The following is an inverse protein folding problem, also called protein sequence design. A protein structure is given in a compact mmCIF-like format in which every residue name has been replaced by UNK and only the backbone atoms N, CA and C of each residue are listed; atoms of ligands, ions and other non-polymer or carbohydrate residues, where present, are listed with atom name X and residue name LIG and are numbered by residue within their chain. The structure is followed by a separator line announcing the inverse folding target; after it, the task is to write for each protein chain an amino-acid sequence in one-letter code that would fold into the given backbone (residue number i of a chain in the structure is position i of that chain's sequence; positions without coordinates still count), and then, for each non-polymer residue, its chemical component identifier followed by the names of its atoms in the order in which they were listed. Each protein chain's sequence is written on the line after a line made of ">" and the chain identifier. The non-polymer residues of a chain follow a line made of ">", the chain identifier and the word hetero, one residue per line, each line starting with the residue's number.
data_IF_448703813807
#
_entry.id   IF_448703813807
#
_cell.length_a   1.000
_cell.length_b   1.000
_cell.length_c   1.000
_cell.angle_alpha   90.00
_cell.angle_beta   90.00
_cell.angle_gamma   90.00
#
_symmetry.space_group_name_H-M   'P 1'
#
loop_
_entity.id
_entity.type
_entity.pdbx_description
1 polymer ?
#
# COMPACT_ATOMS: atom_id res chain seq x y z
N UNK A 1 -10.95 -44.54 56.90
CA UNK A 1 -9.88 -43.68 56.91
C UNK A 1 -9.99 -43.04 55.54
N UNK A 2 -11.36 -41.75 55.45
CA UNK A 2 -11.85 -41.36 54.34
C UNK A 2 -10.69 -39.71 54.19
N UNK A 3 -9.60 -39.75 53.29
CA UNK A 3 -8.85 -38.56 53.07
C UNK A 3 -9.22 -37.92 51.59
N UNK A 4 -10.18 -36.70 51.87
CA UNK A 4 -11.00 -35.78 50.89
C UNK A 4 -9.76 -35.17 50.89
N UNK A 5 -9.15 -34.88 49.54
CA UNK A 5 -8.50 -34.11 48.85
C UNK A 5 -9.41 -32.62 48.18
N UNK A 6 -9.71 -31.70 49.25
CA UNK A 6 -10.27 -30.87 49.12
C UNK A 6 -9.58 -29.41 47.63
N UNK A 7 -10.04 -29.51 46.61
CA UNK A 7 -9.45 -28.68 45.04
C UNK A 7 -9.54 -27.30 45.62
N UNK A 8 -8.63 -26.35 45.48
CA UNK A 8 -8.85 -24.94 45.26
C UNK A 8 -9.56 -24.16 44.37
N UNK A 9 -10.58 -23.78 44.72
CA UNK A 9 -11.24 -23.21 43.60
C UNK A 9 -10.24 -21.94 42.80
N UNK A 10 -10.37 -21.68 41.83
CA UNK A 10 -10.24 -21.19 40.46
C UNK A 10 -10.17 -19.62 40.81
N UNK A 11 -9.77 -18.72 40.87
CA UNK A 11 -10.24 -17.42 40.81
C UNK A 11 -10.11 -17.00 39.27
N UNK A 12 -11.57 -16.28 39.45
CA UNK A 12 -11.79 -15.41 37.92
C UNK A 12 -10.84 -15.15 37.03
N UNK A 13 -10.87 -15.33 35.89
CA UNK A 13 -9.73 -14.54 35.11
C UNK A 13 -10.26 -13.26 34.47
N UNK A 14 -10.08 -12.41 34.88
CA UNK A 14 -10.37 -10.89 34.17
C UNK A 14 -9.98 -10.64 33.00
N UNK A 15 -11.37 -10.81 31.86
CA UNK A 15 -10.95 -10.59 30.60
C UNK A 15 -10.21 -9.30 30.57
N UNK A 16 -9.20 -8.86 29.96
CA UNK A 16 -8.53 -7.89 29.61
C UNK A 16 -9.34 -7.15 28.29
N UNK A 17 -9.84 -6.17 28.24
CA UNK A 17 -10.83 -5.42 27.18
C UNK A 17 -9.55 -5.37 26.37
N UNK A 18 -10.11 -5.27 24.82
CA UNK A 18 -9.08 -4.80 23.83
C UNK A 18 -8.76 -3.19 23.87
N UNK A 19 -6.77 -3.27 23.90
CA UNK A 19 -6.32 -2.03 23.94
C UNK A 19 -6.59 -1.60 22.56
N UNK A 20 -7.62 -0.64 22.05
CA UNK A 20 -7.70 0.58 20.96
C UNK A 20 -6.53 1.01 21.21
N UNK A 21 -5.58 1.11 20.13
CA UNK A 21 -4.36 1.37 19.79
C UNK A 21 -4.97 2.74 18.94
N UNK A 22 -5.42 3.77 19.49
CA UNK A 22 -5.71 4.91 18.32
C UNK A 22 -4.35 5.34 17.75
N UNK A 23 -4.38 5.00 16.58
CA UNK A 23 -3.48 5.89 16.21
C UNK A 23 -3.53 7.43 15.48
N UNK A 24 -3.50 8.02 16.42
CA UNK A 24 -3.12 9.75 15.81
C UNK A 24 -2.34 9.90 14.92
N UNK A 25 -2.68 9.68 13.91
CA UNK A 25 -2.19 10.48 12.49
C UNK A 25 -1.99 12.14 13.20
N UNK A 26 -0.87 12.49 13.44
CA UNK A 26 -0.69 14.25 13.46
C UNK A 26 -0.56 14.58 11.88
N UNK A 27 -1.49 14.70 11.57
CA UNK A 27 -1.66 15.69 10.37
C UNK A 27 -1.40 17.14 10.45
N UNK A 28 0.19 17.62 10.26
CA UNK A 28 0.62 18.68 10.27
C UNK A 28 0.25 18.94 9.40
N UNK A 29 -0.80 20.31 9.12
CA UNK A 29 -1.27 21.11 8.37
C UNK A 29 -0.13 22.39 7.85
N UNK A 30 0.68 22.21 7.11
CA UNK A 30 1.16 22.88 6.58
C UNK A 30 0.51 23.59 5.50
N UNK A 31 0.27 25.05 6.38
CA UNK A 31 -0.52 25.90 5.58
C UNK A 31 0.62 26.83 4.86
N UNK A 32 0.96 26.22 4.05
CA UNK A 32 1.86 27.59 3.01
C UNK A 32 1.42 28.54 2.27
N UNK A 33 1.81 29.77 3.15
CA UNK A 33 1.41 31.26 2.69
C UNK A 33 2.18 31.40 1.01
N UNK A 34 1.09 31.21 -0.24
CA UNK A 34 2.12 30.82 -1.21
C UNK A 34 1.99 32.11 -1.59
N UNK A 35 3.02 33.58 -1.71
CA UNK A 35 3.21 34.34 -2.05
C UNK A 35 3.37 34.05 -3.48
N UNK A 36 3.33 35.12 -4.30
CA UNK A 36 2.65 34.81 -5.88
C UNK A 36 4.22 34.90 -6.60
N UNK A 37 5.09 34.09 -6.87
CA UNK A 37 6.18 34.05 -7.61
C UNK A 37 5.62 32.44 -8.54
N UNK A 38 5.20 32.92 -10.17
CA UNK A 38 5.67 32.18 -11.92
C UNK A 38 5.13 30.96 -11.14
N UNK A 39 4.25 30.61 -12.21
CA UNK A 39 3.25 29.21 -12.20
C UNK A 39 4.81 29.29 -13.50
N UNK A 40 6.01 28.30 -12.81
CA UNK A 40 6.48 27.34 -13.73
C UNK A 40 5.72 26.17 -14.48
N UNK A 41 5.52 26.43 -15.75
CA UNK A 41 4.02 25.04 -16.45
C UNK A 41 4.86 23.83 -16.03
N UNK A 42 4.75 23.34 -15.38
CA UNK A 42 4.55 21.65 -14.85
C UNK A 42 4.60 21.08 -16.61
N UNK A 43 5.12 20.54 -17.06
CA UNK A 43 4.86 19.62 -18.18
C UNK A 43 3.53 18.74 -17.49
N UNK A 44 2.24 19.07 -18.48
CA UNK A 44 1.26 18.83 -18.73
C UNK A 44 1.53 17.53 -18.91
N UNK A 45 1.85 15.99 -18.08
CA UNK A 45 1.71 14.75 -18.33
C UNK A 45 0.44 14.39 -18.89
N UNK A 46 0.30 14.18 -20.42
CA UNK A 46 -0.54 14.09 -21.06
C UNK A 46 -1.23 12.64 -20.54
N UNK A 47 -1.63 12.12 -20.07
CA UNK A 47 -2.09 11.04 -19.81
C UNK A 47 -3.24 10.18 -20.77
N UNK A 48 -2.22 10.18 -22.52
CA UNK A 48 -2.48 10.02 -23.67
C UNK A 48 -2.93 8.26 -23.72
N UNK A 49 -2.75 7.77 -22.50
CA UNK A 49 -2.91 6.42 -22.68
C UNK A 49 -4.62 5.75 -23.27
N UNK A 50 -5.39 6.64 -22.92
CA UNK A 50 -6.61 6.85 -23.44
C UNK A 50 -7.36 7.32 -24.55
N UNK A 51 -6.73 8.78 -25.06
CA UNK A 51 -6.53 9.40 -25.83
C UNK A 51 -7.49 10.36 -25.44
N UNK A 52 -8.03 10.47 -24.30
CA UNK A 52 -8.89 11.08 -23.57
C UNK A 52 -8.30 12.78 -23.36
N UNK A 53 -9.47 13.64 -24.04
CA UNK A 53 -9.01 14.93 -23.22
C UNK A 53 -9.07 15.68 -21.92
N UNK A 54 -8.23 16.19 -21.22
CA UNK A 54 -8.55 16.72 -20.01
C UNK A 54 -9.73 16.75 -19.21
N UNK A 55 -11.04 17.28 -20.31
CA UNK A 55 -12.23 17.34 -19.67
C UNK A 55 -12.82 15.76 -19.66
N UNK A 56 -12.67 15.44 -20.80
CA UNK A 56 -13.26 13.89 -20.43
C UNK A 56 -12.80 13.19 -18.62
N UNK A 57 -11.27 13.11 -18.92
CA UNK A 57 -10.62 12.65 -17.81
C UNK A 57 -11.38 13.22 -16.44
N UNK A 58 -11.60 14.44 -16.07
CA UNK A 58 -12.94 15.18 -15.28
C UNK A 58 -13.94 14.66 -15.20
N UNK A 59 -14.42 14.53 -16.14
CA UNK A 59 -15.80 13.96 -15.87
C UNK A 59 -15.92 12.47 -15.46
N UNK A 60 -14.79 11.75 -16.06
CA UNK A 60 -15.03 10.51 -15.74
C UNK A 60 -14.29 10.34 -14.11
N UNK A 61 -13.43 11.18 -13.54
CA UNK A 61 -13.30 10.74 -12.26
C UNK A 61 -14.27 10.88 -11.36
N UNK A 62 -14.11 9.60 -10.18
CA UNK A 62 -14.76 9.76 -9.19
C UNK A 62 -14.44 10.20 -7.80
N UNK A 63 -13.26 11.24 -8.59
CA UNK A 63 -12.58 11.62 -7.26
C UNK A 63 -12.58 11.04 -5.88
N UNK A 64 -12.70 9.45 -5.97
CA UNK A 64 -12.24 8.87 -4.97
C UNK A 64 -10.28 8.34 -5.25
N UNK A 65 -10.00 8.43 -4.31
CA UNK A 65 -8.21 7.89 -4.61
C UNK A 65 -7.99 6.62 -3.98
N UNK A 66 -7.58 5.84 -4.90
CA UNK A 66 -6.89 4.45 -4.57
C UNK A 66 -5.79 4.44 -4.21
N UNK A 67 -5.14 4.06 -2.76
CA UNK A 67 -3.88 3.91 -2.87
C UNK A 67 -3.96 2.11 -2.30
N UNK A 68 -2.97 1.43 -2.63
CA UNK A 68 -2.68 -0.09 -2.20
C UNK A 68 -1.44 -0.49 -2.98
N UNK A 69 -1.39 -2.19 -2.88
CA UNK A 69 -0.18 -2.60 -2.82
C UNK A 69 -0.96 -3.07 -4.27
N UNK A 70 0.04 -3.20 -5.91
CA UNK A 70 -0.55 -3.83 -6.96
C UNK A 70 0.01 -5.78 -6.91
N UNK A 71 -1.28 -6.12 -7.46
CA UNK A 71 -0.64 -7.16 -7.84
C UNK A 71 -1.08 -7.48 -9.41
N UNK A 72 -0.22 -7.87 -10.10
CA UNK A 72 -0.23 -8.20 -11.66
C UNK A 72 -0.45 -9.42 -11.87
N UNK A 73 -2.20 -9.65 -12.35
CA UNK A 73 -2.44 -11.14 -12.73
C UNK A 73 -1.62 -11.56 -14.33
N UNK A 74 -1.41 -12.78 -14.46
CA UNK A 74 -1.11 -13.49 -15.29
C UNK A 74 -1.45 -13.54 -16.92
N UNK A 75 -2.58 -12.81 -16.99
CA UNK A 75 -3.10 -12.14 -17.98
C UNK A 75 -2.88 -10.55 -18.31
N UNK A 76 -2.15 -9.98 -17.81
CA UNK A 76 -1.59 -8.95 -17.36
C UNK A 76 -2.32 -7.73 -17.38
N UNK A 77 -3.86 -7.21 -16.73
CA UNK A 77 -4.28 -6.92 -16.12
C UNK A 77 -4.08 -7.41 -14.18
N UNK A 78 -3.99 -5.96 -13.38
CA UNK A 78 -3.63 -5.77 -12.51
C UNK A 78 -5.05 -5.73 -11.53
N UNK A 79 -4.85 -6.25 -9.72
CA UNK A 79 -5.66 -5.23 -8.80
C UNK A 79 -4.59 -4.35 -7.81
N UNK A 80 -5.47 -3.10 -7.55
CA UNK A 80 -4.91 -2.73 -6.24
C UNK A 80 -5.22 -3.26 -5.05
N UNK A 81 -4.47 -4.24 -4.22
CA UNK A 81 -5.25 -4.34 -2.89
C UNK A 81 -5.21 -3.50 -1.95
N UNK A 82 -6.27 -2.72 -1.61
CA UNK A 82 -6.82 -1.61 -0.62
C UNK A 82 -6.23 -2.16 0.85
N UNK A 83 -7.04 -3.28 0.87
CA UNK A 83 -7.01 -3.98 2.34
C UNK A 83 -5.99 -5.19 2.63
N UNK A 84 -5.14 -5.28 3.70
CA UNK A 84 -4.28 -6.26 3.75
C UNK A 84 -3.14 -7.06 3.10
N UNK A 85 -3.61 -6.55 1.89
CA UNK A 85 -2.39 -6.93 1.00
C UNK A 85 -3.22 -8.51 -0.41
N UNK A 86 -4.62 -8.62 0.46
CA UNK A 86 -5.55 -9.81 0.50
C UNK A 86 -6.46 -9.39 -0.72
N UNK A 87 -6.78 -10.15 -1.71
CA UNK A 87 -8.00 -9.83 -2.34
C UNK A 87 -9.54 -9.23 -1.80
N UNK A 88 -9.78 -8.36 -1.59
CA UNK A 88 -11.08 -7.36 -0.95
C UNK A 88 -12.16 -6.73 -2.04
N UNK A 89 -12.99 -6.55 -1.67
CA UNK A 89 -13.97 -5.57 -2.15
C UNK A 89 -14.06 -4.16 -2.62
N UNK A 90 -12.93 -3.79 -1.83
CA UNK A 90 -12.54 -2.32 -2.38
C UNK A 90 -11.38 -2.59 -3.70
N UNK A 91 -11.08 -3.51 -3.89
CA UNK A 91 -9.83 -3.78 -4.66
C UNK A 91 -10.34 -2.66 -6.34
N UNK A 92 -9.04 -1.93 -6.12
CA UNK A 92 -9.20 -1.48 -7.86
C UNK A 92 -8.34 -1.76 -9.31
N UNK A 93 -9.49 -1.95 -9.96
CA UNK A 93 -8.36 -3.01 -11.28
C UNK A 93 -8.27 -2.02 -12.48
N UNK A 94 -6.97 -2.15 -12.44
CA UNK A 94 -5.65 -1.57 -13.20
C UNK A 94 -5.44 -2.31 -14.40
N UNK A 95 -6.15 -1.67 -15.40
CA UNK A 95 -5.72 -1.87 -16.76
C UNK A 95 -4.75 -2.18 -17.62
N UNK A 96 -4.60 -3.51 -18.29
CA UNK A 96 -2.96 -3.52 -18.98
C UNK A 96 -1.85 -2.07 -19.41
N UNK A 97 -2.64 -1.85 -20.36
CA UNK A 97 -1.96 -0.52 -21.18
C UNK A 97 -1.52 0.28 -19.82
N UNK A 98 -2.11 0.77 -18.71
CA UNK A 98 -1.40 1.33 -17.57
C UNK A 98 -0.50 0.42 -16.93
N UNK A 99 -0.24 -0.56 -16.77
CA UNK A 99 0.51 -1.53 -16.45
C UNK A 99 2.18 -1.44 -17.16
N UNK A 100 1.40 -1.73 -18.66
CA UNK A 100 2.66 -1.77 -19.30
C UNK A 100 3.15 -0.04 -19.54
N UNK A 101 2.46 0.71 -19.74
CA UNK A 101 2.65 2.75 -19.91
C UNK A 101 4.16 2.81 -18.77
N UNK A 102 3.57 2.52 -17.52
CA UNK A 102 4.34 2.84 -16.33
C UNK A 102 5.05 1.88 -15.85
N UNK A 103 5.80 1.06 -16.76
CA UNK A 103 6.20 -0.51 -16.11
C UNK A 103 6.23 -0.66 -14.63
N UNK A 104 5.11 -1.08 -14.16
CA UNK A 104 4.14 -1.79 -13.22
C UNK A 104 4.42 -3.02 -12.97
N UNK A 105 4.56 -3.14 -11.46
CA UNK A 105 5.39 -4.44 -11.18
C UNK A 105 4.28 -4.75 -9.88
N UNK A 106 4.09 -6.34 -9.66
CA UNK A 106 3.58 -6.77 -8.60
C UNK A 106 4.29 -6.66 -6.90
N UNK A 107 4.09 -5.75 -5.79
CA UNK A 107 4.44 -5.00 -5.20
C UNK A 107 4.72 -3.78 -5.11
N UNK A 108 4.46 -2.91 -6.01
CA UNK A 108 4.26 -1.70 -6.30
C UNK A 108 2.83 -0.89 -5.60
N UNK A 109 3.67 -0.15 -4.43
CA UNK A 109 2.69 0.64 -3.93
C UNK A 109 2.03 1.81 -5.31
N UNK A 110 0.99 1.59 -5.30
CA UNK A 110 0.13 2.61 -6.71
C UNK A 110 -0.90 3.41 -5.96
N UNK A 111 -0.73 4.66 -6.39
CA UNK A 111 -1.61 5.75 -6.11
C UNK A 111 -2.42 6.50 -7.01
N UNK A 112 -3.46 6.47 -7.39
CA UNK A 112 -4.15 7.49 -8.52
C UNK A 112 -5.57 7.32 -8.14
N UNK A 113 -6.71 7.68 -8.72
CA UNK A 113 -7.84 8.32 -8.93
C UNK A 113 -8.40 7.43 -9.59
N UNK A 114 -9.85 6.42 -9.03
CA UNK A 114 -10.97 5.68 -9.39
C UNK A 114 -11.57 6.16 -10.71
N UNK A 115 -12.14 5.67 -11.83
CA UNK A 115 -13.33 5.57 -12.60
C UNK A 115 -15.02 5.96 -11.96
N UNK A 116 -15.24 7.12 -12.64
CA UNK A 116 -17.03 6.26 -12.26
C UNK A 116 -16.92 5.42 -12.66
N UNK A 117 -17.95 3.97 -11.93
CA UNK A 117 -18.84 3.09 -12.09
C UNK A 117 -19.80 3.69 -13.16
N UNK A 118 -19.77 2.97 -14.18
CA UNK A 118 -20.82 3.38 -15.45
C UNK A 118 -21.39 2.27 -15.83
N UNK A 119 -21.37 1.08 -14.80
CA UNK A 119 -22.52 0.09 -14.46
C UNK A 119 -22.38 -0.54 -13.19
N UNK A 120 -23.93 -0.31 -12.99
CA UNK A 120 -23.93 -1.28 -11.72
C UNK A 120 -23.44 -2.68 -11.40
N UNK A 121 -23.31 -3.35 -12.83
CA UNK A 121 -22.66 -4.61 -12.98
C UNK A 121 -20.85 -4.74 -12.89
N UNK A 122 -20.33 -3.62 -12.75
CA UNK A 122 -19.26 -3.48 -12.55
C UNK A 122 -18.80 -4.08 -11.09
N UNK A 123 -18.11 -4.74 -10.91
CA UNK A 123 -17.83 -5.40 -9.35
C UNK A 123 -16.55 -4.61 -8.61
N UNK A 124 -15.56 -4.28 -9.52
CA UNK A 124 -14.28 -3.53 -8.97
C UNK A 124 -14.25 -2.18 -9.18
N UNK A 125 -13.85 -1.03 -8.58
CA UNK A 125 -13.87 0.18 -9.48
C UNK A 125 -12.43 0.27 -10.25
N UNK A 126 -12.57 1.41 -11.15
CA UNK A 126 -11.36 1.28 -11.83
C UNK A 126 -10.63 2.15 -12.14
N UNK A 127 -9.38 1.95 -11.98
CA UNK A 127 -8.45 2.91 -11.95
C UNK A 127 -8.21 3.69 -13.09
N UNK A 128 -8.73 5.01 -12.66
CA UNK A 128 -8.69 6.17 -14.23
C UNK A 128 -7.29 6.69 -14.73
N UNK A 129 -6.50 6.89 -13.11
CA UNK A 129 -5.11 7.92 -13.88
C UNK A 129 -4.53 7.50 -12.44
N UNK A 130 -2.88 7.15 -12.76
CA UNK A 130 -1.73 7.02 -11.81
C UNK A 130 -1.20 8.29 -11.53
N UNK A 131 -1.39 8.60 -10.05
CA UNK A 131 -0.47 9.43 -9.53
C UNK A 131 0.65 9.41 -8.90
N UNK A 132 0.74 8.59 -8.10
CA UNK A 132 2.47 7.78 -8.08
C UNK A 132 2.18 6.86 -7.95
N UNK A 133 3.83 6.14 -8.10
CA UNK A 133 4.14 4.64 -7.92
C UNK A 133 5.76 4.50 -6.72
N UNK A 134 5.34 3.95 -5.54
CA UNK A 134 6.01 4.14 -4.76
C UNK A 134 6.70 5.38 -4.54
N UNK A 135 5.50 6.07 -4.23
CA UNK A 135 5.74 7.40 -3.84
C UNK A 135 6.74 8.99 -4.89
N UNK A 136 7.29 8.42 -5.75
CA UNK A 136 7.24 8.73 -6.99
C UNK A 136 6.89 9.53 -8.19
N UNK A 137 7.13 10.61 -9.04
CA UNK A 137 5.75 10.65 -10.03
C UNK A 137 6.24 9.71 -10.92
N UNK A 138 5.01 9.08 -12.01
CA UNK A 138 5.10 7.62 -12.54
C UNK A 138 6.20 7.80 -13.79
N UNK A 139 6.37 9.02 -14.05
CA UNK A 139 7.47 9.02 -15.64
C UNK A 139 9.33 9.27 -14.87
N UNK A 140 9.18 9.11 -13.46
CA UNK A 140 10.62 8.84 -12.68
C UNK A 140 10.65 7.45 -11.95
N UNK A 141 9.61 6.60 -11.89
CA UNK A 141 8.99 4.86 -11.56
C UNK A 141 9.57 4.17 -13.12
N UNK A 142 8.85 5.00 -13.83
CA UNK A 142 9.31 4.12 -15.34
C UNK A 142 10.75 3.85 -15.45
N UNK A 143 11.73 4.56 -15.10
CA UNK A 143 13.24 4.72 -15.50
C UNK A 143 13.73 3.80 -14.50
N UNK A 144 13.40 3.00 -13.82
CA UNK A 144 13.75 2.40 -12.32
C UNK A 144 14.45 1.28 -13.12
N UNK A 145 15.76 0.80 -12.40
CA UNK A 145 16.30 -0.86 -12.75
C UNK A 145 15.40 -1.85 -12.70
N UNK A 146 15.32 -2.91 -13.39
CA UNK A 146 14.55 -4.04 -12.41
C UNK A 146 15.73 -4.62 -11.39
N UNK A 147 14.81 -5.58 -10.69
CA UNK A 147 15.17 -6.01 -9.44
C UNK A 147 16.94 -6.97 -9.93
N UNK A 148 16.69 -7.47 -11.04
CA UNK A 148 17.76 -8.53 -11.57
C UNK A 148 18.83 -8.12 -12.31
N UNK A 149 18.85 -6.63 -12.30
CA UNK A 149 19.81 -5.60 -12.67
C UNK A 149 20.21 -4.85 -11.74
N UNK A 150 20.03 -4.96 -10.49
CA UNK A 150 20.61 -4.69 -9.21
C UNK A 150 22.15 -5.06 -9.12
N UNK A 151 22.60 -4.34 -8.51
CA UNK A 151 23.79 -5.11 -7.97
C UNK A 151 24.03 -6.11 -6.36
N UNK A 152 24.73 -7.07 -6.63
CA UNK A 152 24.02 -7.47 -5.14
C UNK A 152 25.45 -7.01 -4.30
N UNK A 153 24.49 -6.67 -2.96
CA UNK A 153 25.57 -6.25 -1.85
C UNK A 153 25.16 -7.23 -0.51
N UNK A 154 26.59 -7.34 -0.19
CA UNK A 154 26.83 -8.38 0.81
C UNK A 154 26.19 -7.61 1.96
N UNK A 155 25.22 -8.17 3.05
CA UNK A 155 25.43 -7.95 3.89
C UNK A 155 26.23 -7.18 4.89
N UNK A 156 26.17 -6.06 5.31
CA UNK A 156 27.31 -5.52 6.27
C UNK A 156 27.09 -5.20 7.67
N UNK A 157 25.48 -4.91 7.70
CA UNK A 157 24.75 -4.57 9.07
C UNK A 157 23.83 -5.53 9.54
N UNK A 158 24.28 -5.92 10.95
CA UNK A 158 23.13 -6.99 11.39
C UNK A 158 21.86 -6.45 11.73
N UNK A 159 21.19 -7.18 11.55
CA UNK A 159 19.85 -6.85 11.37
C UNK A 159 19.35 -7.67 13.10
N UNK A 160 19.11 -6.66 13.94
CA UNK A 160 18.34 -7.27 14.94
C UNK A 160 17.08 -7.45 15.31
N UNK A 161 16.46 -8.72 15.98
CA UNK A 161 15.25 -9.10 15.71
C UNK A 161 14.76 -8.82 17.30
N UNK A 162 15.78 -9.03 18.52
CA UNK A 162 15.61 -8.96 19.76
C UNK A 162 15.33 -7.27 19.85
N UNK A 163 13.98 -7.13 20.56
CA UNK A 163 13.86 -6.08 20.88
C UNK A 163 13.03 -5.75 22.58
N UNK A 164 13.63 -5.02 23.47
CA UNK A 164 13.07 -4.78 24.45
C UNK A 164 11.27 -4.98 25.11
N UNK A 165 10.96 -6.12 25.30
CA UNK A 165 9.77 -6.00 25.73
C UNK A 165 9.32 -7.34 24.59
N UNK A 166 10.21 -7.61 23.28
CA UNK A 166 10.12 -9.19 22.60
C UNK A 166 10.04 -10.48 22.86
N UNK A 167 9.10 -11.15 22.09
CA UNK A 167 9.55 -12.24 22.35
C UNK A 167 10.61 -13.30 22.74
N UNK A 168 10.62 -14.24 23.19
CA UNK A 168 11.87 -15.34 23.91
C UNK A 168 12.52 -15.76 22.35
N UNK A 169 10.94 -16.22 21.58
CA UNK A 169 11.60 -16.71 20.17
C UNK A 169 12.67 -15.74 19.44
N UNK A 170 12.14 -14.30 18.99
CA UNK A 170 13.32 -13.45 18.65
C UNK A 170 14.47 -13.39 19.18
N UNK A 171 14.39 -13.38 20.54
CA UNK A 171 15.79 -13.61 20.77
C UNK A 171 16.71 -14.48 20.98
N UNK A 172 15.79 -16.15 20.31
CA UNK A 172 16.69 -17.23 20.17
C UNK A 172 16.75 -17.21 18.83
N UNK A 173 15.95 -16.87 17.80
CA UNK A 173 16.65 -16.66 16.59
C UNK A 173 17.87 -15.76 16.03
N UNK A 174 17.82 -14.54 17.06
CA UNK A 174 19.16 -13.50 16.95
C UNK A 174 20.89 -14.47 17.29
N UNK A 175 20.44 -15.29 18.04
CA UNK A 175 21.63 -15.85 18.89
C UNK A 175 22.10 -17.26 17.54
N UNK A 176 21.07 -18.29 17.13
CA UNK A 176 21.29 -19.46 16.41
C UNK A 176 21.12 -18.67 14.78
N UNK A 177 20.36 -17.46 14.24
CA UNK A 177 20.40 -17.38 13.05
C UNK A 177 20.82 -15.85 12.82
N UNK A 178 21.66 -15.16 13.41
CA UNK A 178 22.08 -13.66 12.98
C UNK A 178 21.78 -13.24 11.57
N UNK A 179 21.38 -12.53 11.38
CA UNK A 179 21.04 -12.19 9.94
C UNK A 179 21.83 -10.76 10.07
#
# INVERSE_FOLDING_TARGET
>A
NNNSYSTPAAAPVQQAAPVSQTYSTQNQTYVQNVDNQERVARPEYRNDAMGLSTQDMAELDSGIEANGILEVMPDGFGFIRCENFLPGENDVYVAPSQIRRFNLKTGDIVTGNTRIKTSEKEKFSALLFVTSVNGQHPAEAQKRPSFENLTPIFPNERLRLERQGGSVAMRVVDVVSPI
#
